data_IF_452072251193
#
_entry.id   IF_452072251193
#
_cell.length_a   1.000
_cell.length_b   1.000
_cell.length_c   1.000
_cell.angle_alpha   90.00
_cell.angle_beta   90.00
_cell.angle_gamma   90.00
#
_symmetry.space_group_name_H-M   'P 1'
#
loop_
_entity.id
_entity.type
_entity.pdbx_description
1 polymer ?
#
# COMPACT_ATOMS: atom_id res chain seq x y z
N UNK A 1 39.56 5.01 0.05
CA UNK A 1 37.97 5.13 -0.65
C UNK A 1 37.28 4.53 0.53
N UNK A 2 36.64 5.66 1.08
CA UNK A 2 35.47 4.91 1.88
C UNK A 2 34.03 4.69 1.60
N UNK A 3 34.00 3.71 2.00
CA UNK A 3 32.60 3.15 1.42
C UNK A 3 31.54 3.92 2.77
N UNK A 4 30.48 4.51 2.06
CA UNK A 4 29.64 5.55 3.05
C UNK A 4 29.08 4.27 3.57
N UNK A 5 28.84 4.29 4.88
CA UNK A 5 28.24 3.24 5.67
C UNK A 5 27.15 3.98 6.63
N UNK A 6 26.03 3.70 6.89
CA UNK A 6 25.03 3.68 7.85
C UNK A 6 25.15 2.96 9.14
N UNK A 7 24.58 3.41 10.31
CA UNK A 7 24.31 3.10 11.27
C UNK A 7 23.01 1.83 11.49
N UNK A 8 22.66 0.84 11.60
CA UNK A 8 21.80 -0.24 11.73
C UNK A 8 20.52 1.02 12.34
N UNK A 9 20.58 1.74 13.27
CA UNK A 9 19.23 2.76 14.26
C UNK A 9 18.70 3.48 13.43
N UNK A 10 19.58 3.95 12.21
CA UNK A 10 19.27 4.91 11.57
C UNK A 10 18.14 4.64 11.17
N UNK A 11 18.32 3.16 9.99
CA UNK A 11 17.04 2.98 9.59
C UNK A 11 15.62 2.79 10.23
N UNK A 12 15.47 2.39 11.58
CA UNK A 12 14.78 2.51 12.61
C UNK A 12 14.14 3.94 12.40
N UNK A 13 15.08 4.51 12.49
CA UNK A 13 14.29 6.84 12.54
C UNK A 13 14.36 6.84 11.05
N UNK A 14 14.51 6.22 10.10
CA UNK A 14 14.15 6.80 8.82
C UNK A 14 12.94 6.06 8.47
N UNK A 15 12.80 4.84 8.64
CA UNK A 15 11.61 4.02 8.04
C UNK A 15 10.17 3.40 9.16
N UNK A 16 10.79 3.27 10.26
CA UNK A 16 10.66 2.96 11.49
C UNK A 16 10.86 1.18 11.63
N UNK A 17 9.83 0.71 12.24
CA UNK A 17 10.30 -1.09 12.44
C UNK A 17 11.11 -1.17 13.98
N UNK A 18 11.58 -2.16 13.45
CA UNK A 18 12.19 -3.05 14.75
C UNK A 18 13.06 -3.75 14.60
N UNK A 19 14.45 -3.59 14.98
CA UNK A 19 15.45 -3.90 15.07
C UNK A 19 15.54 -5.10 16.42
N UNK A 20 16.13 -6.63 15.83
CA UNK A 20 16.21 -7.27 16.99
C UNK A 20 17.89 -8.19 16.28
N UNK A 21 18.23 -8.22 17.92
CA UNK A 21 19.95 -8.43 17.50
C UNK A 21 20.09 -9.88 17.95
N UNK A 22 20.52 -11.26 17.69
CA UNK A 22 20.66 -12.53 17.87
C UNK A 22 22.00 -12.59 18.16
N UNK A 23 22.18 -12.97 19.48
CA UNK A 23 24.09 -12.83 19.77
C UNK A 23 24.37 -14.27 19.20
N UNK A 24 24.18 -14.93 19.61
CA UNK A 24 24.56 -16.39 18.97
C UNK A 24 24.78 -16.29 17.36
N UNK A 25 24.08 -15.91 16.79
CA UNK A 25 24.16 -16.14 15.50
C UNK A 25 24.71 -14.88 14.95
N UNK A 26 25.04 -14.08 15.54
CA UNK A 26 25.45 -12.58 15.03
C UNK A 26 24.50 -11.61 13.88
N UNK A 27 23.38 -12.35 14.26
CA UNK A 27 22.35 -11.77 13.05
C UNK A 27 21.68 -10.93 13.52
N UNK A 28 21.18 -9.51 12.69
CA UNK A 28 20.55 -8.76 12.99
C UNK A 28 19.40 -8.96 12.01
N UNK A 29 18.22 -9.01 12.59
CA UNK A 29 16.64 -9.35 12.42
C UNK A 29 15.73 -7.54 11.80
N UNK A 30 16.10 -6.84 10.79
CA UNK A 30 15.02 -5.82 10.45
C UNK A 30 13.61 -5.75 10.22
N UNK A 31 12.86 -5.84 11.02
CA UNK A 31 11.10 -5.86 10.50
C UNK A 31 10.86 -4.94 10.78
N UNK A 32 10.31 -4.61 9.37
CA UNK A 32 9.17 -3.62 8.94
C UNK A 32 7.78 -3.76 8.70
N UNK A 33 7.37 -3.80 9.41
CA UNK A 33 5.34 -4.09 9.17
C UNK A 33 5.53 -6.19 9.09
N UNK A 34 4.93 -6.05 8.09
CA UNK A 34 4.94 -8.06 8.00
C UNK A 34 6.47 -8.78 7.17
N UNK A 35 7.52 -7.53 7.04
CA UNK A 35 8.46 -7.84 5.91
C UNK A 35 9.53 -7.71 7.19
N UNK A 36 10.40 -8.50 6.61
CA UNK A 36 12.18 -8.48 7.27
C UNK A 36 13.13 -9.01 6.48
N UNK A 37 13.97 -8.22 6.60
CA UNK A 37 15.38 -7.80 6.30
C UNK A 37 16.68 -8.34 7.05
N UNK A 38 17.53 -9.30 6.76
CA UNK A 38 18.17 -10.07 7.61
C UNK A 38 19.62 -10.26 7.43
N UNK A 39 20.33 -9.39 8.15
CA UNK A 39 21.65 -8.99 8.27
C UNK A 39 22.57 -9.79 9.43
N UNK A 40 24.18 -10.58 8.54
CA UNK A 40 24.88 -11.27 9.51
C UNK A 40 26.17 -10.06 9.93
N UNK A 41 26.94 -9.93 10.91
CA UNK A 41 27.66 -9.80 11.31
C UNK A 41 28.85 -10.09 9.96
N UNK A 42 29.73 -9.22 9.29
CA UNK A 42 31.30 -9.53 8.79
C UNK A 42 30.80 -10.00 7.76
N UNK A 43 29.73 -10.90 6.94
CA UNK A 43 29.25 -11.18 5.74
C UNK A 43 28.82 -9.58 4.60
N UNK A 44 29.20 -10.43 3.56
CA UNK A 44 29.25 -9.40 2.27
C UNK A 44 27.87 -9.49 1.65
N UNK A 45 27.14 -10.22 2.37
CA UNK A 45 25.66 -10.89 1.98
C UNK A 45 24.36 -10.43 2.77
N UNK A 46 23.09 -9.90 2.74
CA UNK A 46 22.13 -9.66 3.36
C UNK A 46 20.97 -10.44 3.05
N UNK A 47 19.92 -11.09 3.24
CA UNK A 47 18.64 -11.43 2.88
C UNK A 47 17.81 -9.85 3.36
N UNK A 48 16.78 -9.83 1.96
CA UNK A 48 15.97 -8.72 2.13
C UNK A 48 14.81 -8.84 1.63
N UNK A 49 13.81 -9.32 2.58
CA UNK A 49 12.47 -9.86 1.71
C UNK A 49 12.36 -11.04 0.95
N UNK A 50 13.10 -11.62 2.08
CA UNK A 50 13.43 -13.11 1.28
C UNK A 50 14.27 -13.27 -0.07
N UNK A 51 14.83 -12.17 -0.09
CA UNK A 51 16.06 -12.10 -1.75
C UNK A 51 17.18 -11.78 -1.00
N UNK A 52 18.57 -12.81 -1.60
CA UNK A 52 19.88 -12.46 -1.12
C UNK A 52 20.48 -11.36 -1.93
N UNK A 53 20.52 -10.67 -1.33
CA UNK A 53 21.61 -9.04 -1.75
C UNK A 53 23.01 -9.34 -1.42
N UNK A 54 23.86 -8.86 -2.81
CA UNK A 54 25.23 -8.93 -2.62
C UNK A 54 25.37 -7.13 -1.77
N UNK A 55 26.08 -6.80 -0.64
CA UNK A 55 27.04 -5.86 -0.22
C UNK A 55 27.87 -5.54 -0.40
N UNK A 56 28.47 -4.06 -1.18
CA UNK A 56 29.77 -3.87 -1.26
C UNK A 56 30.77 -3.87 -0.36
N UNK A 57 30.63 -4.10 0.90
CA UNK A 57 31.38 -4.46 1.94
C UNK A 57 30.62 -5.28 2.95
N UNK A 58 31.99 -5.94 3.88
CA UNK A 58 30.27 -6.68 4.87
C UNK A 58 29.63 -5.90 6.18
N UNK A 59 28.52 -6.36 6.49
CA UNK A 59 28.32 -5.60 7.80
C UNK A 59 28.91 -5.72 8.86
N UNK A 60 29.86 -4.62 9.64
CA UNK A 60 30.55 -4.46 10.80
C UNK A 60 29.57 -3.76 11.43
N UNK A 61 30.67 -4.32 13.18
CA UNK A 61 30.33 -3.49 14.28
C UNK A 61 31.45 -2.75 14.19
N UNK A 62 30.97 -1.43 14.99
CA UNK A 62 31.87 -0.29 15.08
C UNK A 62 31.25 0.48 16.27
N UNK A 63 31.69 0.96 17.57
CA UNK A 63 31.47 1.51 18.74
C UNK A 63 30.00 0.21 19.22
N UNK A 64 28.99 0.89 18.83
CA UNK A 64 27.69 0.41 19.83
C UNK A 64 26.62 -0.16 18.78
N UNK A 65 27.33 0.02 17.58
CA UNK A 65 26.28 -0.06 16.40
C UNK A 65 26.56 -1.02 15.36
N UNK A 66 25.92 -1.39 14.59
CA UNK A 66 26.22 -2.24 13.24
C UNK A 66 25.90 -0.99 12.45
N UNK A 67 26.82 -1.42 11.30
CA UNK A 67 27.10 -0.42 9.84
C UNK A 67 26.65 -1.24 8.69
N UNK A 68 25.79 -0.82 7.68
CA UNK A 68 26.12 -1.37 6.88
C UNK A 68 26.34 -0.49 6.00
N UNK A 69 26.15 -0.45 4.54
CA UNK A 69 26.75 -0.22 3.30
C UNK A 69 25.33 0.87 2.99
N UNK A 70 25.71 1.87 2.61
CA UNK A 70 24.24 2.85 2.30
C UNK A 70 24.29 2.38 0.57
N UNK A 71 25.13 1.85 -0.29
CA UNK A 71 24.62 0.82 -1.35
C UNK A 71 23.78 0.39 -1.29
N UNK A 72 23.82 -0.83 -0.17
CA UNK A 72 22.45 -1.68 -0.28
C UNK A 72 20.86 -0.99 0.28
N UNK A 73 20.95 0.89 0.46
CA UNK A 73 19.46 1.37 0.19
C UNK A 73 18.93 1.59 -0.64
N UNK A 74 20.15 1.47 -1.96
CA UNK A 74 19.53 1.83 -3.14
C UNK A 74 19.37 0.93 -4.14
N UNK A 75 19.58 -0.25 -3.24
CA UNK A 75 19.00 -1.88 -3.64
C UNK A 75 17.39 -1.34 -4.36
N UNK A 76 17.08 -2.44 -6.05
CA UNK A 76 15.75 -2.36 -5.84
C UNK A 76 15.01 -3.19 -4.54
N UNK A 77 15.74 -4.47 -4.48
CA UNK A 77 15.12 -5.13 -3.15
C UNK A 77 15.16 -4.28 -1.85
N UNK A 78 15.61 -3.20 -1.48
CA UNK A 78 15.58 -2.84 -0.55
C UNK A 78 14.26 -1.86 -0.48
N UNK A 79 14.54 -0.99 -1.87
CA UNK A 79 13.66 -0.23 -2.07
C UNK A 79 12.23 -0.69 -1.94
N UNK A 80 11.94 -1.87 -2.41
CA UNK A 80 10.42 -2.42 -2.32
C UNK A 80 10.18 -2.83 -0.91
N UNK A 81 11.88 -3.49 -0.42
CA UNK A 81 11.24 -3.80 1.15
C UNK A 81 10.84 -2.80 2.16
N UNK A 82 11.14 -1.39 1.55
CA UNK A 82 10.20 -0.06 2.13
C UNK A 82 9.62 0.53 2.03
N UNK A 83 9.08 0.21 0.32
CA UNK A 83 8.34 0.47 -0.55
C UNK A 83 8.57 2.08 -0.29
N UNK A 84 10.17 2.64 -0.49
CA UNK A 84 10.58 4.30 -0.90
C UNK A 84 11.51 3.80 -2.06
N UNK A 85 11.61 5.03 -2.95
CA UNK A 85 12.72 5.07 -3.81
C UNK A 85 13.81 5.90 -3.00
N UNK A 86 14.94 5.64 -2.76
CA UNK A 86 15.89 5.69 -2.64
C UNK A 86 17.18 6.18 -3.20
N UNK A 87 17.71 7.44 -2.58
CA UNK A 87 18.89 7.93 -3.56
C UNK A 87 19.74 8.24 -2.56
N UNK A 88 20.91 8.07 -3.17
CA UNK A 88 22.30 8.69 -2.33
C UNK A 88 23.21 9.72 -2.98
N UNK A 89 23.09 10.93 -2.76
CA UNK A 89 24.30 11.77 -2.84
C UNK A 89 25.58 11.89 -1.98
N UNK A 90 26.43 11.98 -3.32
CA UNK A 90 28.01 11.51 -2.51
C UNK A 90 28.35 12.97 -1.41
N UNK A 91 27.86 14.45 -2.45
CA UNK A 91 28.18 15.60 -2.46
C UNK A 91 27.33 16.92 -2.29
N UNK A 92 26.64 17.53 -1.28
CA UNK A 92 26.86 16.82 0.29
C UNK A 92 26.47 15.55 0.36
N UNK A 93 26.86 14.89 1.77
CA UNK A 93 26.37 13.09 1.83
C UNK A 93 25.17 13.17 2.63
N UNK A 94 23.54 12.96 1.83
CA UNK A 94 22.65 13.06 1.96
C UNK A 94 21.88 11.22 1.49
N UNK A 95 20.54 11.56 2.44
CA UNK A 95 19.82 10.21 1.66
C UNK A 95 18.79 10.95 1.68
N UNK A 96 18.47 10.72 0.24
CA UNK A 96 16.87 11.08 0.14
C UNK A 96 15.63 9.76 -0.15
N UNK A 97 14.99 10.19 0.82
CA UNK A 97 13.67 8.94 0.50
C UNK A 97 12.32 9.77 0.27
N UNK A 98 12.16 8.81 -0.85
CA UNK A 98 10.47 9.43 -1.54
C UNK A 98 9.76 8.04 -1.25
N UNK A 99 8.71 8.24 -0.13
CA UNK A 99 7.34 6.97 -0.34
C UNK A 99 7.06 6.77 -2.05
N UNK A 100 6.92 5.55 -2.31
CA UNK A 100 6.51 5.38 -3.37
C UNK A 100 5.03 4.74 -3.46
N UNK A 101 4.12 5.34 -4.11
CA UNK A 101 3.02 5.50 -4.00
C UNK A 101 2.17 4.25 -4.21
N UNK A 102 1.04 3.85 -3.14
CA UNK A 102 0.52 2.34 -3.65
C UNK A 102 -1.01 2.75 -3.51
N UNK A 103 -0.93 4.20 -4.06
CA UNK A 103 -2.44 3.89 -4.69
C UNK A 103 -2.47 4.99 -6.14
N UNK A 104 -2.93 4.70 -6.86
CA UNK A 104 -3.22 6.08 -7.91
C UNK A 104 -3.98 7.07 -7.79
N UNK A 105 -3.95 8.29 -8.67
CA UNK A 105 -4.42 9.25 -8.73
C UNK A 105 -6.10 8.70 -8.68
N UNK A 106 -7.28 8.99 -8.57
CA UNK A 106 -8.75 8.42 -9.03
C UNK A 106 -8.96 9.44 -10.15
N UNK A 107 -9.71 8.25 -10.79
CA UNK A 107 -10.45 8.28 -12.59
C UNK A 107 -11.81 8.49 -12.19
N UNK A 108 -12.29 8.99 -12.63
CA UNK A 108 -13.74 9.26 -12.93
C UNK A 108 -14.06 9.30 -14.28
N UNK A 109 -14.94 8.11 -14.71
CA UNK A 109 -15.78 7.99 -15.53
C UNK A 109 -17.36 8.17 -16.03
N UNK A 110 -17.64 8.83 -16.77
CA UNK A 110 -18.86 9.14 -16.64
C UNK A 110 -19.95 8.38 -18.13
N UNK A 111 -20.51 7.21 -18.09
CA UNK A 111 -21.77 6.60 -18.56
C UNK A 111 -23.05 6.95 -19.11
N UNK A 112 -23.66 5.89 -19.52
CA UNK A 112 -24.96 7.01 -20.03
C UNK A 112 -25.62 6.39 -18.65
N UNK A 113 -25.73 5.52 -18.04
CA UNK A 113 -26.39 4.90 -17.06
C UNK A 113 -26.00 5.14 -15.79
N UNK A 114 -24.63 5.32 -15.45
CA UNK A 114 -23.45 5.59 -14.30
C UNK A 114 -22.70 6.72 -14.26
N UNK A 115 -22.17 6.92 -13.14
CA UNK A 115 -20.59 7.37 -13.03
C UNK A 115 -19.85 6.59 -12.22
N UNK A 116 -18.86 6.28 -12.37
CA UNK A 116 -17.62 5.59 -11.84
C UNK A 116 -16.63 6.05 -11.60
N UNK A 117 -16.15 5.86 -10.49
CA UNK A 117 -14.86 6.19 -9.56
C UNK A 117 -14.02 5.07 -9.30
N UNK A 118 -12.72 5.39 -10.08
CA UNK A 118 -11.57 4.39 -10.20
C UNK A 118 -10.49 4.89 -9.64
N UNK A 119 -10.00 3.94 -8.72
CA UNK A 119 -8.53 3.93 -7.89
C UNK A 119 -7.80 2.96 -8.08
N UNK A 120 -6.79 2.61 -8.99
CA UNK A 120 -6.17 1.64 -8.57
C UNK A 120 -5.40 1.59 -7.17
N UNK A 121 -5.35 0.27 -6.58
CA UNK A 121 -4.78 -0.31 -5.44
C UNK A 121 -3.19 -0.97 -5.65
N UNK A 122 -2.32 -0.93 -4.49
CA UNK A 122 -1.08 -1.64 -4.61
C UNK A 122 -1.88 -3.01 -3.87
N UNK A 123 -1.26 -3.85 -4.32
CA UNK A 123 -1.50 -5.67 -3.59
C UNK A 123 -1.77 -5.49 -1.91
N UNK A 124 -1.21 -5.08 -1.28
CA UNK A 124 -1.66 -4.61 -0.13
C UNK A 124 -2.21 -3.49 0.53
N UNK A 125 -2.77 -2.97 -0.23
CA UNK A 125 -3.50 -1.54 0.09
C UNK A 125 -5.35 -2.69 0.26
N UNK A 126 -6.09 -2.01 1.45
CA UNK A 126 -7.42 -2.68 1.60
C UNK A 126 -7.78 -1.50 1.90
N UNK A 127 -9.07 -1.57 1.83
CA UNK A 127 -10.40 -0.65 2.01
C UNK A 127 -11.37 -0.82 2.84
N UNK A 128 -12.30 0.33 3.78
CA UNK A 128 -12.93 -0.02 4.49
C UNK A 128 -14.23 1.23 4.06
N UNK A 129 -15.38 0.99 3.98
CA UNK A 129 -16.63 1.84 3.56
C UNK A 129 -16.67 2.78 5.29
N UNK A 130 -16.35 3.69 5.94
CA UNK A 130 -16.72 4.18 7.17
C UNK A 130 -17.92 4.72 7.25
N UNK A 131 -18.49 4.98 6.23
CA UNK A 131 -20.27 5.40 6.66
C UNK A 131 -20.47 6.50 5.13
N UNK A 132 -21.56 6.30 4.93
CA UNK A 132 -22.43 7.74 3.80
C UNK A 132 -23.17 8.57 4.84
N UNK A 133 -22.99 9.86 4.81
CA UNK A 133 -23.55 10.96 5.01
C UNK A 133 -23.64 12.09 4.38
N UNK A 134 -25.10 12.47 4.30
CA UNK A 134 -25.10 13.73 3.11
C UNK A 134 -24.61 13.60 1.84
N UNK A 135 -25.08 12.89 1.79
CA UNK A 135 -24.74 12.46 0.12
C UNK A 135 -22.83 12.07 -0.51
N UNK A 136 -22.12 12.11 0.87
CA UNK A 136 -20.98 11.67 0.90
C UNK A 136 -20.62 10.68 1.48
N UNK A 137 -19.57 9.78 0.42
CA UNK A 137 -19.31 8.43 0.42
C UNK A 137 -17.68 8.81 1.22
N UNK A 138 -17.76 8.29 2.51
CA UNK A 138 -16.26 8.63 3.16
C UNK A 138 -15.79 6.74 3.24
N UNK A 139 -14.38 6.58 2.33
CA UNK A 139 -13.51 5.49 2.57
C UNK A 139 -12.20 5.81 3.10
N UNK A 140 -11.39 5.01 4.24
CA UNK A 140 -10.32 4.93 4.05
C UNK A 140 -9.38 3.72 3.55
N UNK A 141 -8.98 4.01 2.64
CA UNK A 141 -7.50 2.88 2.45
C UNK A 141 -6.39 2.39 3.01
N UNK A 142 -6.11 1.66 3.99
CA UNK A 142 -5.64 1.27 4.91
C UNK A 142 -3.52 0.44 4.51
N UNK A 143 -2.83 0.47 5.01
CA UNK A 143 -1.45 0.83 4.05
C UNK A 143 -1.13 1.00 2.49
N UNK A 144 -2.45 1.83 2.73
CA UNK A 144 -2.14 2.69 1.20
C UNK A 144 -1.59 4.52 1.27
N UNK A 145 -0.95 4.70 0.83
CA UNK A 145 -0.15 5.81 0.24
C UNK A 145 -0.32 6.33 -0.97
N UNK A 146 -1.52 7.68 -1.49
CA UNK A 146 -1.45 8.52 -2.27
C UNK A 146 -0.01 9.23 -2.64
N UNK A 147 0.09 9.72 -4.07
CA UNK A 147 1.21 10.70 -3.81
C UNK A 147 1.21 12.07 -3.37
N UNK A 148 -0.69 12.66 -3.59
CA UNK A 148 -0.40 13.57 -3.04
C UNK A 148 -1.90 14.11 -2.36
N UNK A 149 -2.46 14.80 -1.86
CA UNK A 149 -3.74 15.16 -1.77
C UNK A 149 -4.28 15.89 -3.26
N UNK A 150 -5.19 15.26 -3.40
CA UNK A 150 -6.11 15.35 -4.89
C UNK A 150 -7.28 15.74 -4.61
N UNK A 151 -7.97 16.91 -5.21
CA UNK A 151 -9.46 17.26 -5.07
C UNK A 151 -9.90 17.54 -6.53
N UNK A 152 -10.79 16.60 -7.38
CA UNK A 152 -11.47 16.63 -8.19
C UNK A 152 -12.64 17.18 -8.31
N UNK A 153 -13.63 17.61 -9.06
CA UNK A 153 -14.82 18.07 -9.06
C UNK A 153 -15.40 18.37 -10.26
N UNK A 154 -16.71 17.76 -10.31
CA UNK A 154 -17.42 17.50 -12.17
C UNK A 154 -18.92 18.51 -11.89
N UNK A 155 -19.10 18.96 -12.69
CA UNK A 155 -20.29 19.63 -12.95
C UNK A 155 -21.07 18.65 -13.63
N UNK A 156 -20.92 17.22 -13.92
CA UNK A 156 -21.72 16.38 -14.55
C UNK A 156 -21.69 14.94 -14.28
N UNK A 157 -22.52 14.00 -14.18
CA UNK A 157 -22.83 12.90 -13.37
C UNK A 157 -23.00 12.87 -12.43
N UNK A 158 -23.09 11.76 -11.65
CA UNK A 158 -24.00 11.74 -10.24
C UNK A 158 -22.94 11.68 -9.45
N UNK A 159 -21.54 12.24 -9.67
CA UNK A 159 -20.29 12.80 -8.90
C UNK A 159 -20.04 13.69 -9.07
N UNK A 160 -20.14 14.58 -7.94
CA UNK A 160 -19.95 16.25 -7.79
C UNK A 160 -18.50 16.46 -7.25
N UNK A 161 -17.45 15.34 -6.59
CA UNK A 161 -16.13 15.72 -6.39
C UNK A 161 -15.70 14.32 -5.39
N UNK A 162 -14.45 14.23 -6.22
CA UNK A 162 -13.47 13.01 -5.13
C UNK A 162 -12.41 13.70 -4.67
N UNK A 163 -11.76 13.46 -3.52
CA UNK A 163 -11.24 14.06 -2.92
C UNK A 163 -10.18 12.83 -1.85
N UNK A 164 -8.52 12.91 -2.35
CA UNK A 164 -8.01 11.80 -1.74
C UNK A 164 -7.46 12.71 -0.43
N UNK A 165 -6.70 12.28 0.94
CA UNK A 165 -6.36 12.66 1.41
C UNK A 165 -5.21 11.68 2.05
N UNK A 166 -4.06 12.12 1.77
CA UNK A 166 -2.99 10.90 2.45
C UNK A 166 -2.60 11.31 3.91
N UNK A 167 -2.30 10.34 5.04
CA UNK A 167 -1.91 10.12 6.15
C UNK A 167 -0.80 9.49 5.86
N UNK A 168 0.26 9.21 7.13
CA UNK A 168 1.05 8.41 7.13
C UNK A 168 0.89 7.22 6.85
N UNK A 169 -0.14 6.70 7.32
CA UNK A 169 0.17 5.11 6.54
C UNK A 169 -1.72 4.89 5.95
N UNK A 170 -2.58 5.61 5.56
CA UNK A 170 -3.80 5.87 5.44
C UNK A 170 -3.86 6.80 4.30
N UNK A 171 -4.95 6.57 2.95
CA UNK A 171 -5.71 7.79 2.55
C UNK A 171 -6.95 7.59 2.84
N UNK A 172 -7.69 8.70 3.24
CA UNK A 172 -9.32 8.63 3.25
C UNK A 172 -9.49 9.51 1.82
N UNK A 173 -10.49 8.54 1.27
CA UNK A 173 -10.82 8.79 -0.32
C UNK A 173 -12.52 9.46 0.28
N UNK A 174 -13.00 10.65 0.08
CA UNK A 174 -14.23 10.88 -0.11
C UNK A 174 -14.58 11.49 -1.47
N UNK A 175 -16.48 10.68 -1.47
CA UNK A 175 -16.83 10.88 -2.76
C UNK A 175 -18.04 11.89 -2.42
N UNK A 176 -18.39 12.96 -2.82
CA UNK A 176 -19.60 13.54 -2.87
C UNK A 176 -20.46 12.91 -4.40
N UNK A 177 -21.57 12.89 -3.98
CA UNK A 177 -22.80 12.31 -4.85
C UNK A 177 -23.28 13.21 -4.83
N UNK A 178 -23.67 13.74 -6.63
CA UNK A 178 -24.37 14.86 -6.78
C UNK A 178 -25.98 14.44 -6.57
N UNK A 179 -26.63 15.79 -6.32
CA UNK A 179 -28.57 15.39 -5.90
C UNK A 179 -28.89 14.22 -6.97
N UNK A 180 -29.78 13.44 -6.58
CA UNK A 180 -30.71 12.48 -7.67
C UNK A 180 -29.68 11.43 -7.87
N UNK A 181 -28.45 11.31 -7.09
CA UNK A 181 -27.66 9.85 -7.39
C UNK A 181 -28.46 8.82 -6.56
N UNK A 182 -28.00 7.38 -7.25
CA UNK A 182 -28.66 6.30 -7.25
C UNK A 182 -27.48 5.83 -5.68
N UNK A 183 -28.25 4.86 -5.28
CA UNK A 183 -27.38 4.06 -3.92
C UNK A 183 -26.23 3.27 -4.64
N UNK A 184 -24.61 3.55 -3.95
CA UNK A 184 -23.44 3.89 -4.76
C UNK A 184 -23.28 2.12 -4.61
N UNK A 185 -22.54 1.27 -5.72
CA UNK A 185 -22.02 -0.15 -5.50
C UNK A 185 -20.52 -0.11 -5.42
N UNK A 186 -19.75 -0.74 -4.26
CA UNK A 186 -18.21 -0.18 -4.26
C UNK A 186 -18.14 -1.90 -4.41
N UNK A 187 -17.12 -2.26 -5.15
CA UNK A 187 -16.09 -3.28 -5.96
C UNK A 187 -14.80 -3.01 -5.63
N UNK A 188 -14.35 -4.31 -5.54
CA UNK A 188 -12.74 -4.43 -6.15
C UNK A 188 -12.70 -5.38 -7.27
N UNK A 189 -11.98 -4.79 -8.56
CA UNK A 189 -11.52 -5.69 -9.38
C UNK A 189 -9.79 -6.37 -9.29
N UNK A 190 -9.51 -7.92 -9.93
CA UNK A 190 -8.81 -8.08 -9.60
C UNK A 190 -6.82 -7.97 -10.03
N UNK A 191 -7.10 -7.41 -11.83
CA UNK A 191 -6.34 -7.36 -12.70
C UNK A 191 -6.32 -6.38 -13.62
N UNK A 192 -5.81 -4.79 -13.24
CA UNK A 192 -4.67 -4.44 -12.25
C UNK A 192 -6.37 -4.29 -10.83
N UNK A 193 -5.62 -4.04 -9.67
CA UNK A 193 -6.20 -4.25 -8.44
C UNK A 193 -7.22 -2.91 -8.45
N UNK A 194 -8.35 -2.63 -8.43
CA UNK A 194 -9.01 -1.45 -8.77
C UNK A 194 -9.96 -1.21 -7.73
N UNK A 195 -10.30 -0.14 -7.04
CA UNK A 195 -11.44 -0.31 -6.21
C UNK A 195 -12.27 0.88 -7.34
N UNK A 196 -13.84 0.28 -7.51
CA UNK A 196 -14.53 1.09 -8.05
C UNK A 196 -15.51 1.13 -7.37
N UNK A 197 -16.22 2.89 -7.50
CA UNK A 197 -17.68 3.21 -7.02
C UNK A 197 -18.08 3.36 -8.19
N UNK A 198 -19.62 2.63 -8.38
CA UNK A 198 -20.64 2.95 -9.53
C UNK A 198 -21.67 3.87 -8.66
N UNK A 199 -21.94 4.60 -9.20
CA UNK A 199 -22.96 5.36 -9.03
C UNK A 199 -24.09 5.74 -10.01
N UNK A 200 -25.20 5.14 -9.66
CA UNK A 200 -26.20 4.78 -11.19
C UNK A 200 -26.76 6.56 -11.34
N UNK A 201 -27.58 6.58 -12.59
CA UNK A 201 -28.33 7.85 -12.20
C UNK A 201 -29.68 7.80 -12.21
N UNK A 202 -30.20 8.78 -11.69
CA UNK A 202 -31.78 8.40 -11.50
C UNK A 202 -32.50 7.22 -10.50
N UNK A 203 -31.99 6.49 -10.01
CA UNK A 203 -32.98 5.91 -9.14
C UNK A 203 -32.82 6.62 -7.44
N UNK A 204 -34.20 7.40 -7.78
CA UNK A 204 -34.79 7.38 -5.92
C UNK A 204 -34.41 6.22 -5.09
N UNK A 205 -33.35 6.83 -4.17
CA UNK A 205 -33.58 5.67 -2.98
C UNK A 205 -34.24 5.49 -2.37
N UNK A 206 -35.02 4.69 -2.50
CA UNK A 206 -35.93 4.03 -1.34
C UNK A 206 -35.72 3.11 -0.48
N UNK A 207 -35.17 3.61 0.78
CA UNK A 207 -35.08 3.49 2.10
C UNK A 207 -35.98 1.70 2.50
N UNK A 208 -35.44 0.89 2.13
CA UNK A 208 -35.41 -0.76 2.51
C UNK A 208 -35.67 -1.89 1.97
N UNK A 209 -34.82 -1.63 0.85
CA UNK A 209 -34.55 -3.31 0.00
C UNK A 209 -33.15 -3.56 0.63
N UNK A 210 -32.89 -4.26 1.91
CA UNK A 210 -31.86 -5.21 1.90
C UNK A 210 -31.92 -6.10 0.94
N UNK A 211 -30.55 -5.65 -0.16
CA UNK A 211 -30.07 -6.99 -0.67
C UNK A 211 -29.45 -8.02 0.12
N UNK A 212 -30.22 -9.25 -0.38
CA UNK A 212 -29.65 -10.15 0.44
C UNK A 212 -28.53 -10.75 0.24
N UNK A 213 -27.01 -11.35 1.54
CA UNK A 213 -25.95 -11.44 0.89
C UNK A 213 -25.57 -12.64 0.21
N UNK A 214 -25.16 -12.08 -1.05
CA UNK A 214 -24.60 -13.48 -1.83
C UNK A 214 -23.82 -14.49 -0.70
N UNK A 215 -24.51 -15.96 -1.56
CA UNK A 215 -24.11 -16.81 -0.55
C UNK A 215 -22.78 -17.16 -1.21
N UNK A 216 -21.43 -16.91 -0.70
CA UNK A 216 -20.36 -17.86 -1.25
C UNK A 216 -20.47 -19.21 -0.41
N UNK A 217 -20.97 -20.12 -1.50
CA UNK A 217 -21.23 -21.33 -0.88
C UNK A 217 -21.28 -22.35 -2.66
N UNK A 218 -20.27 -22.73 -2.71
CA UNK A 218 -20.42 -23.96 -3.91
C UNK A 218 -19.59 -25.12 -3.51
N UNK A 219 -20.48 -25.74 -2.41
CA UNK A 219 -19.56 -27.02 -2.13
C UNK A 219 -19.82 -28.16 -3.26
N UNK A 220 -19.26 -28.63 -3.82
CA UNK A 220 -19.48 -29.32 -4.81
C UNK A 220 -19.09 -30.71 -3.94
N UNK A 221 -19.89 -31.47 -3.78
CA UNK A 221 -19.99 -33.16 -3.25
C UNK A 221 -19.32 -33.62 -4.66
N UNK A 222 -18.19 -34.95 -4.13
CA UNK A 222 -18.21 -35.37 -4.60
C UNK A 222 -18.61 -36.51 -4.91
N UNK A 223 -19.56 -37.13 -5.30
CA UNK A 223 -20.23 -38.50 -5.47
C UNK A 223 -19.44 -39.63 -5.99
N UNK A 224 -18.64 -40.58 -4.81
CA UNK A 224 -18.04 -41.37 -4.93
C UNK A 224 -19.05 -42.71 -5.54
N UNK A 225 -18.87 -42.91 -7.01
CA UNK A 225 -19.64 -44.43 -7.55
C UNK A 225 -19.25 -45.13 -7.06
N UNK A 226 -19.84 -46.17 -6.05
CA UNK A 226 -19.33 -47.79 -5.73
C UNK A 226 -19.93 -48.98 -7.22
N UNK A 227 -19.08 -49.35 -7.83
CA UNK A 227 -19.29 -50.33 -8.21
C UNK A 227 -18.56 -51.53 -8.65
N UNK A 228 -19.17 -52.62 -9.12
CA UNK A 228 -19.32 -53.83 -8.56
C UNK A 228 -17.61 -54.42 -8.35
#
# INVERSE_FOLDING_TARGET
DGIACLPLEHLQKIFGGRVTWKRVSRKFDYRLENRTAEFVLDSSTAVVGGQSVALETSVRWWGDSAFLPVSLLTTPAYQSFTKAKIQWIESPPSLTVDPIPSISSARVFNYPQETRVSVELGPDVDYRLLGQRDNTLYLRLFDGRSAQSEKLTFDEGTVASVEMTPHARTTDLTVRLATGAGTPDIYTTASPRTLTIAVPKGAVWSPGRRSPPRACGGSQTVARASGP
#
